data_IF_706301408868
#
_entry.id   IF_706301408868
#
_cell.length_a   1.000
_cell.length_b   1.000
_cell.length_c   1.000
_cell.angle_alpha   90.00
_cell.angle_beta   90.00
_cell.angle_gamma   90.00
#
_symmetry.space_group_name_H-M   'P 1'
#
loop_
_entity.id
_entity.type
_entity.pdbx_description
1 polymer ?
#
# COMPACT_ATOMS: atom_id res chain seq x y z
N UNK A 1 -16.50 8.47 22.92
CA UNK A 1 -16.14 9.85 21.46
C UNK A 1 -15.63 8.90 20.26
N UNK A 2 -16.92 8.87 19.48
CA UNK A 2 -17.42 8.27 18.06
C UNK A 2 -16.27 8.80 17.06
N UNK A 3 -15.45 8.68 16.88
CA UNK A 3 -14.57 8.89 15.84
C UNK A 3 -14.75 9.04 14.49
N UNK A 4 -14.93 10.45 13.88
CA UNK A 4 -15.24 10.40 12.51
C UNK A 4 -14.84 9.33 11.45
N UNK A 5 -15.26 8.28 11.49
CA UNK A 5 -14.29 7.21 10.29
C UNK A 5 -15.49 7.54 8.72
N UNK A 6 -15.62 8.76 8.86
CA UNK A 6 -16.96 9.01 7.72
C UNK A 6 -15.95 9.77 6.38
N UNK A 7 -15.15 10.30 6.96
CA UNK A 7 -13.92 10.60 5.90
C UNK A 7 -12.71 9.71 5.69
N UNK A 8 -12.46 8.85 6.15
CA UNK A 8 -11.16 8.09 6.02
C UNK A 8 -10.56 7.81 4.87
N UNK A 9 -11.18 7.79 3.79
CA UNK A 9 -10.39 7.80 2.39
C UNK A 9 -8.92 7.83 2.42
N UNK A 10 -7.61 6.89 2.73
CA UNK A 10 -6.70 6.99 2.88
C UNK A 10 -6.38 7.13 1.26
N UNK A 11 -5.61 8.40 0.86
CA UNK A 11 -5.04 8.46 -0.63
C UNK A 11 -3.50 8.52 -0.23
N UNK A 12 -3.24 7.75 -1.10
CA UNK A 12 -1.74 8.12 -1.18
C UNK A 12 -1.10 7.11 -3.00
N UNK A 13 0.01 7.33 -2.47
CA UNK A 13 0.73 6.82 -3.95
C UNK A 13 0.88 4.91 -3.40
N UNK A 14 0.77 4.16 -4.82
CA UNK A 14 1.37 2.90 -4.94
C UNK A 14 2.31 2.46 -3.74
N UNK A 15 3.73 3.33 -3.71
CA UNK A 15 4.73 3.04 -2.93
C UNK A 15 4.79 3.03 -2.04
N UNK A 16 3.95 4.07 -1.61
CA UNK A 16 3.76 4.01 0.33
C UNK A 16 2.72 3.20 0.84
N UNK A 17 1.59 2.94 0.15
CA UNK A 17 0.79 1.41 0.67
C UNK A 17 1.50 0.55 0.33
N UNK A 18 2.61 0.64 -0.88
CA UNK A 18 3.42 -1.07 -0.44
C UNK A 18 4.45 -0.55 0.47
N UNK A 19 4.83 0.20 0.86
CA UNK A 19 5.61 0.34 2.30
C UNK A 19 4.89 0.76 3.53
N UNK A 20 3.91 0.98 3.57
CA UNK A 20 3.11 0.36 4.70
C UNK A 20 2.50 -0.96 4.76
N UNK A 21 2.19 -1.50 3.88
CA UNK A 21 1.09 -2.57 3.85
C UNK A 21 2.33 -3.92 3.44
N UNK A 22 3.43 -3.79 4.23
CA UNK A 22 4.68 -4.86 3.65
C UNK A 22 4.77 -5.90 2.80
N UNK A 23 3.54 -6.64 3.60
CA UNK A 23 3.56 -7.95 2.93
C UNK A 23 2.50 -7.90 1.67
N UNK A 24 1.71 -7.29 0.93
CA UNK A 24 0.86 -7.28 0.08
C UNK A 24 2.09 -6.73 -1.23
N UNK A 25 2.10 -7.17 -2.52
CA UNK A 25 2.70 -6.90 -3.50
C UNK A 25 1.86 -5.52 -4.55
N UNK A 26 2.16 -4.53 -5.25
CA UNK A 26 1.77 -3.73 -5.89
C UNK A 26 0.52 -4.60 -6.16
N UNK A 27 0.41 -5.34 -7.09
CA UNK A 27 -1.10 -6.09 -7.86
C UNK A 27 -2.25 -6.13 -6.72
N UNK A 28 -1.53 -6.98 -5.23
CA UNK A 28 -2.55 -6.80 -4.38
C UNK A 28 -3.21 -5.55 -3.61
N UNK A 29 -2.45 -4.63 -3.83
CA UNK A 29 -2.54 -3.26 -3.82
C UNK A 29 -3.71 -2.13 -4.30
N UNK A 30 -2.97 -2.87 -5.77
CA UNK A 30 -4.30 -2.28 -6.94
C UNK A 30 -5.71 -2.83 -7.09
N UNK A 31 -5.58 -4.03 -6.36
CA UNK A 31 -6.95 -4.72 -6.02
C UNK A 31 -7.65 -4.35 -4.69
N UNK A 32 -7.15 -3.68 -3.78
CA UNK A 32 -7.58 -2.99 -2.89
C UNK A 32 -8.26 -1.76 -3.41
N UNK A 33 -7.10 -0.87 -4.22
CA UNK A 33 -8.13 0.40 -4.46
C UNK A 33 -8.97 -0.04 -5.45
N UNK A 34 -9.31 -1.03 -6.51
CA UNK A 34 -10.41 -1.54 -7.07
C UNK A 34 -11.63 -2.14 -5.88
N UNK A 35 -11.48 -2.32 -5.37
CA UNK A 35 -12.82 -2.86 -4.12
C UNK A 35 -13.42 -1.62 -3.71
N UNK A 36 -14.69 -2.01 -3.69
CA UNK A 36 -15.93 -0.73 -3.26
C UNK A 36 -15.77 -0.47 -2.09
N UNK A 37 -15.73 -1.77 -1.18
CA UNK A 37 -15.24 -2.05 0.53
C UNK A 37 -14.04 -1.45 0.47
N UNK A 38 -13.16 -1.28 -0.02
CA UNK A 38 -12.12 -0.51 0.20
C UNK A 38 -11.90 0.77 0.71
N UNK A 39 -11.18 1.26 1.69
CA UNK A 39 -11.02 2.88 1.86
C UNK A 39 -9.87 3.05 1.59
N UNK A 40 -9.29 2.70 0.58
CA UNK A 40 -7.81 3.52 -0.38
C UNK A 40 -8.35 4.03 -1.26
N UNK A 41 -7.47 4.94 -1.63
CA UNK A 41 -7.44 5.39 -3.01
C UNK A 41 -5.69 6.05 -3.75
N UNK A 42 -5.37 5.03 -4.84
CA UNK A 42 -4.09 5.53 -5.30
C UNK A 42 -4.40 6.71 -6.06
N UNK A 43 -3.72 7.41 -5.27
CA UNK A 43 -3.11 9.00 -6.22
C UNK A 43 -1.90 8.70 -7.54
N UNK A 44 -1.30 7.55 -7.45
CA UNK A 44 -0.24 7.63 -8.36
C UNK A 44 0.84 6.04 -8.20
N UNK A 45 -0.07 5.34 -9.32
CA UNK A 45 0.43 4.03 -9.89
C UNK A 45 2.09 3.80 -10.08
N UNK A 46 3.21 4.78 -9.59
CA UNK A 46 4.06 4.39 -9.79
C UNK A 46 5.01 3.10 -9.12
N UNK A 47 5.39 2.18 -9.74
CA UNK A 47 6.33 0.69 -9.25
C UNK A 47 7.63 1.36 -8.91
N UNK A 48 8.11 0.95 -7.68
CA UNK A 48 9.92 0.88 -7.80
C UNK A 48 10.48 -0.26 -8.21
N UNK A 49 11.32 -0.44 -9.04
CA UNK A 49 11.90 -1.65 -9.50
C UNK A 49 12.48 -2.32 -8.53
N UNK A 50 11.66 -3.99 -8.83
CA UNK A 50 11.41 -4.34 -7.01
C UNK A 50 12.88 -5.16 -6.51
N UNK A 51 14.31 -4.83 -7.47
CA UNK A 51 15.47 -4.99 -6.62
C UNK A 51 15.84 -4.65 -5.83
N UNK A 52 14.84 -2.84 -5.61
CA UNK A 52 15.44 -2.55 -4.43
C UNK A 52 14.46 -2.58 -3.23
N UNK A 53 13.26 -3.43 -3.35
CA UNK A 53 12.39 -3.34 -2.36
C UNK A 53 12.83 -4.82 -2.26
N UNK A 54 14.23 -5.65 -2.33
CA UNK A 54 14.15 -7.29 -2.46
C UNK A 54 15.29 -7.25 -0.98
N UNK A 55 15.79 -6.07 -0.50
CA UNK A 55 17.32 -5.93 0.12
C UNK A 55 17.17 -6.25 1.40
N UNK A 56 16.16 -6.83 2.02
CA UNK A 56 15.49 -6.88 3.58
C UNK A 56 15.57 -8.67 3.53
N UNK A 57 16.20 -9.56 2.84
CA UNK A 57 16.23 -10.63 4.03
C UNK A 57 17.54 -10.95 4.09
N UNK A 58 17.30 -10.74 5.91
CA UNK A 58 18.46 -10.98 6.83
C UNK A 58 19.52 -11.89 6.46
N UNK A 59 21.02 -11.79 6.58
CA UNK A 59 22.09 -12.01 6.88
C UNK A 59 21.84 -12.57 7.84
N UNK A 60 21.58 -13.63 8.72
CA UNK A 60 22.01 -14.10 10.10
C UNK A 60 23.37 -14.74 10.10
N UNK A 61 24.74 -14.19 10.75
CA UNK A 61 26.00 -14.51 10.97
C UNK A 61 25.48 -16.42 11.75
#
# INVERSE_FOLDING_TARGET
>A
MAEDVASAVQKSSLVDFHRRLRHLNYDAVERLDQEPSSVIEITAHRRVNRLTCAHVKQTKD
#
